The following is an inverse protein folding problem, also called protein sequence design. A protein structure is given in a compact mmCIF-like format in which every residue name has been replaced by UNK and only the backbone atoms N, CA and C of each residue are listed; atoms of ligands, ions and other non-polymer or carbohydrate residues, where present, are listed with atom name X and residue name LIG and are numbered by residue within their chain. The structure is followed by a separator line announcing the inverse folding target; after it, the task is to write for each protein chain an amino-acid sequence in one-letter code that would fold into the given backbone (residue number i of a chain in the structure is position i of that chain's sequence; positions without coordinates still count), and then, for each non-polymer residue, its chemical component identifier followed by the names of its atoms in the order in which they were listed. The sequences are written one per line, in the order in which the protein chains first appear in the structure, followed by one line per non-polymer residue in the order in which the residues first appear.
data_IF_494558154818
#
_entry.id   IF_494558154818
#
_cell.length_a   1.000
_cell.length_b   1.000
_cell.length_c   1.000
_cell.angle_alpha   90.00
_cell.angle_beta   90.00
_cell.angle_gamma   90.00
#
_symmetry.space_group_name_H-M   'P 1'
#
loop_
_entity.id
_entity.type
_entity.pdbx_description
1 polymer ?
#
# COMPACT_ATOMS: atom_id res chain seq x y z
N UNK A 1 10.30 -18.52 -14.32
CA UNK A 1 9.72 -17.66 -15.49
C UNK A 1 10.24 -16.57 -14.18
N UNK A 2 11.09 -15.57 -14.39
CA UNK A 2 11.62 -14.43 -13.71
C UNK A 2 10.04 -13.61 -13.55
N UNK A 3 9.97 -13.00 -12.59
CA UNK A 3 9.02 -12.20 -12.28
C UNK A 3 9.30 -10.56 -12.60
N UNK A 4 9.15 -10.33 -13.37
CA UNK A 4 9.60 -9.01 -13.80
C UNK A 4 9.01 -7.57 -12.72
N UNK A 5 9.46 -6.88 -12.09
CA UNK A 5 9.50 -5.55 -11.40
C UNK A 5 8.20 -4.69 -11.44
N UNK A 6 7.33 -5.54 -12.44
CA UNK A 6 6.12 -4.62 -12.80
C UNK A 6 4.99 -5.31 -11.76
N UNK A 7 5.37 -6.58 -10.76
CA UNK A 7 3.82 -7.02 -10.66
C UNK A 7 3.57 -6.94 -9.19
N UNK A 8 4.43 -6.37 -8.47
CA UNK A 8 4.25 -5.77 -6.99
C UNK A 8 3.27 -4.61 -7.33
N UNK A 9 3.70 -3.96 -7.79
CA UNK A 9 3.78 -2.28 -8.44
C UNK A 9 2.51 -2.08 -9.36
N UNK A 10 2.29 -3.21 -9.92
CA UNK A 10 1.13 -2.92 -10.98
C UNK A 10 -0.15 -2.49 -10.36
N UNK A 11 -0.96 -2.97 -9.19
CA UNK A 11 -2.20 -2.70 -8.46
C UNK A 11 -1.90 -1.62 -7.84
N UNK A 12 -1.07 -1.35 -6.71
CA UNK A 12 -1.17 -0.10 -6.46
C UNK A 12 -1.45 1.35 -7.64
N UNK A 13 -0.42 1.34 -8.34
CA UNK A 13 -0.22 2.27 -9.68
C UNK A 13 -1.76 1.71 -10.27
N UNK A 14 -2.30 1.29 -10.31
CA UNK A 14 -3.79 1.30 -11.03
C UNK A 14 -5.03 1.60 -10.23
N UNK A 15 -5.11 1.31 -9.13
CA UNK A 15 -5.69 1.92 -8.06
C UNK A 15 -5.35 3.58 -8.19
N UNK A 16 -4.25 4.19 -8.14
CA UNK A 16 -3.85 5.35 -7.73
C UNK A 16 -4.33 6.13 -9.52
N UNK A 17 -4.08 5.47 -10.43
CA UNK A 17 -4.89 6.04 -11.37
C UNK A 17 -6.09 5.87 -11.75
N UNK A 18 -6.71 5.24 -11.09
CA UNK A 18 -8.41 5.00 -10.92
C UNK A 18 -8.55 6.27 -9.77
N UNK A 19 -7.80 6.52 -8.78
CA UNK A 19 -8.69 7.25 -7.99
C UNK A 19 -7.94 8.60 -8.75
N UNK A 20 -6.97 8.68 -9.09
CA UNK A 20 -6.84 10.14 -10.17
C UNK A 20 -8.22 10.26 -11.34
N UNK A 21 -8.65 9.45 -11.69
CA UNK A 21 -9.34 9.72 -12.52
C UNK A 21 -10.87 10.01 -12.22
N UNK A 22 -11.05 9.66 -10.76
CA UNK A 22 -12.59 9.69 -9.98
C UNK A 22 -12.46 11.20 -9.38
N UNK A 23 -10.89 11.45 -9.44
CA UNK A 23 -10.55 13.26 -8.91
C UNK A 23 -11.39 13.71 -10.01
N UNK A 24 -10.70 13.56 -11.26
CA UNK A 24 -10.74 14.65 -12.68
C UNK A 24 -12.09 14.63 -12.76
N UNK A 25 -13.21 13.26 -12.85
CA UNK A 25 -14.25 13.61 -13.27
C UNK A 25 -15.35 14.56 -12.29
N UNK A 26 -14.95 15.09 -11.41
CA UNK A 26 -15.76 15.68 -10.35
C UNK A 26 -15.38 16.96 -11.26
N UNK A 27 -14.53 17.78 -11.31
CA UNK A 27 -13.57 18.66 -12.18
C UNK A 27 -14.71 19.68 -12.90
N UNK A 28 -15.52 18.94 -13.87
CA UNK A 28 -16.71 19.91 -14.39
C UNK A 28 -17.88 20.13 -13.85
N UNK A 29 -17.98 19.59 -12.49
CA UNK A 29 -19.19 20.18 -12.01
C UNK A 29 -18.77 20.79 -10.68
N UNK A 30 -17.32 20.84 -10.41
CA UNK A 30 -17.15 21.74 -9.19
C UNK A 30 -17.06 23.69 -9.50
N UNK A 31 -17.39 24.06 -8.51
CA UNK A 31 -16.84 25.29 -8.18
C UNK A 31 -15.64 25.58 -7.84
N UNK A 32 -15.36 26.72 -7.99
CA UNK A 32 -13.71 27.26 -7.88
C UNK A 32 -13.19 27.06 -5.95
N UNK A 33 -14.00 26.83 -5.59
CA UNK A 33 -13.55 26.05 -3.91
C UNK A 33 -13.92 24.65 -3.98
N UNK A 34 -14.17 24.10 -4.33
CA UNK A 34 -14.54 22.62 -5.12
C UNK A 34 -13.23 22.16 -5.58
N UNK A 35 -12.66 23.26 -6.96
CA UNK A 35 -12.02 22.97 -7.81
C UNK A 35 -10.42 23.16 -6.67
N UNK A 36 -10.53 23.90 -6.11
CA UNK A 36 -9.14 24.22 -5.30
C UNK A 36 -8.85 22.79 -3.96
N UNK A 37 -10.03 22.04 -3.71
CA UNK A 37 -10.03 21.30 -2.87
C UNK A 37 -9.78 19.86 -3.74
N UNK A 38 -10.33 19.21 -4.95
CA UNK A 38 -10.20 18.28 -5.48
C UNK A 38 -8.41 18.38 -6.27
N UNK A 39 -7.82 19.85 -6.63
CA UNK A 39 -6.49 19.81 -6.57
C UNK A 39 -5.54 19.55 -5.64
N UNK A 40 -5.77 19.59 -4.60
CA UNK A 40 -5.22 19.83 -3.17
C UNK A 40 -4.95 18.08 -2.89
N UNK A 41 -6.35 17.20 -3.19
CA UNK A 41 -6.55 15.91 -3.54
C UNK A 41 -5.33 15.44 -4.17
N UNK A 42 -5.68 15.72 -5.70
CA UNK A 42 -5.05 15.34 -6.44
C UNK A 42 -3.62 15.14 -5.98
N UNK A 43 -2.82 16.24 -5.60
CA UNK A 43 -1.47 16.62 -5.71
C UNK A 43 -0.94 16.03 -4.33
N UNK A 44 -1.63 15.71 -3.44
CA UNK A 44 -1.43 14.87 -2.14
C UNK A 44 -1.37 13.30 -2.73
N UNK A 45 -2.29 12.73 -3.78
CA UNK A 45 -2.37 11.20 -4.15
C UNK A 45 -1.17 11.42 -5.01
N UNK A 46 -0.86 12.08 -6.07
CA UNK A 46 0.52 12.03 -6.68
C UNK A 46 1.88 12.35 -5.96
N UNK A 47 2.04 12.96 -4.85
CA UNK A 47 3.39 13.10 -3.98
C UNK A 47 3.36 11.88 -2.79
N UNK A 48 2.52 11.45 -2.54
CA UNK A 48 2.62 10.59 -1.49
C UNK A 48 2.95 9.12 -2.46
N UNK A 49 2.31 9.31 -3.31
CA UNK A 49 2.22 7.79 -4.19
C UNK A 49 3.87 7.97 -4.70
N UNK A 50 4.68 9.34 -5.76
CA UNK A 50 5.79 9.33 -5.81
C UNK A 50 6.73 8.99 -4.73
N UNK A 51 6.59 9.55 -3.71
CA UNK A 51 7.05 9.24 -2.28
C UNK A 51 7.60 7.44 -1.77
N UNK A 52 6.20 7.00 -1.94
CA UNK A 52 5.99 5.16 -2.17
C UNK A 52 6.79 4.65 -3.11
N UNK A 53 6.82 5.25 -4.05
CA UNK A 53 7.06 4.61 -5.70
C UNK A 53 9.15 5.02 -5.20
N UNK A 54 9.78 6.13 -4.93
CA UNK A 54 10.50 6.33 -4.36
C UNK A 54 11.38 5.64 -3.25
N UNK A 55 10.61 5.10 -2.46
CA UNK A 55 10.88 4.30 -1.44
C UNK A 55 11.02 2.91 -1.64
N UNK A 56 10.06 2.23 -2.91
CA UNK A 56 10.23 0.80 -3.63
C UNK A 56 11.47 0.59 -3.94
N UNK A 57 11.71 1.75 -5.20
CA UNK A 57 12.93 2.02 -6.14
C UNK A 57 14.05 2.17 -5.60
N UNK A 58 14.34 2.59 -3.94
CA UNK A 58 15.22 2.42 -3.57
C UNK A 58 16.41 4.02 -3.23
N UNK A 59 15.03 5.46 -4.35
CA UNK A 59 15.44 6.25 -4.54
C UNK A 59 15.71 7.11 -2.89
N UNK A 60 14.67 6.81 -2.32
CA UNK A 60 14.54 7.46 -0.83
C UNK A 60 15.01 6.18 0.29
N UNK A 61 16.09 6.15 1.25
CA UNK A 61 16.58 5.49 2.14
C UNK A 61 14.97 5.04 3.42
N UNK A 62 14.94 4.01 3.03
CA UNK A 62 14.21 3.33 3.74
C UNK A 62 14.23 2.94 5.26
N UNK A 63 15.49 3.29 5.57
CA UNK A 63 16.55 3.36 7.10
C UNK A 63 16.40 1.53 7.34
N UNK A 64 16.72 0.59 6.32
CA UNK A 64 17.11 -0.50 6.55
C UNK A 64 18.86 -0.29 5.96
N UNK A 65 19.70 -0.50 7.92
CA UNK A 65 20.78 -0.83 7.46
C UNK A 65 21.60 -1.89 7.63
N UNK A 66 21.51 -2.90 6.37
CA UNK A 66 22.15 -4.02 6.59
C UNK A 66 22.63 -4.26 5.20
N UNK A 67 23.62 -4.81 4.95
CA UNK A 67 23.81 -5.15 3.71
C UNK A 67 24.67 -6.80 3.89
N UNK A 68 24.26 -7.74 2.46
CA UNK A 68 25.08 -9.10 2.84
C UNK A 68 23.62 -10.23 3.03
N UNK A 69 23.79 -11.17 3.36
CA UNK A 69 22.79 -12.20 3.90
C UNK A 69 22.21 -11.92 5.24
N UNK A 70 21.02 -11.75 5.55
CA UNK A 70 20.51 -11.66 6.58
C UNK A 70 19.14 -12.54 6.43
N UNK A 71 18.99 -13.01 7.95
CA UNK A 71 17.76 -13.82 8.24
C UNK A 71 16.79 -13.55 8.00
N UNK A 72 15.21 -13.59 7.31
CA UNK A 72 14.21 -13.14 7.13
C UNK A 72 13.17 -13.67 7.33
N UNK A 73 11.75 -13.30 7.15
CA UNK A 73 10.65 -14.46 7.34
C UNK A 73 9.90 -13.35 7.12
N UNK A 74 8.43 -13.25 6.11
CA UNK A 74 7.36 -12.88 5.80
C UNK A 74 6.56 -12.61 7.61
N UNK A 75 5.95 -11.89 7.77
CA UNK A 75 4.52 -11.99 8.71
C UNK A 75 3.71 -11.00 8.10
N UNK A 76 2.47 -11.31 8.36
CA UNK A 76 1.50 -10.97 7.83
C UNK A 76 0.55 -10.57 8.85
N UNK A 77 0.20 -9.14 8.79
CA UNK A 77 -0.51 -7.78 9.78
C UNK A 77 -1.65 -8.06 9.59
N UNK A 78 -2.13 -8.06 10.53
CA UNK A 78 -3.89 -7.83 10.72
C UNK A 78 -4.35 -7.02 11.66
N UNK A 79 -4.82 -5.60 11.46
CA UNK A 79 -5.29 -4.92 12.36
C UNK A 79 -6.16 -4.23 11.76
N UNK A 80 -7.17 -4.17 12.29
CA UNK A 80 -8.76 -3.71 11.61
C UNK A 80 -9.39 -4.18 10.69
N UNK A 81 -9.43 -2.75 10.11
CA UNK A 81 -9.85 -3.37 8.22
C UNK A 81 -8.34 -2.89 7.29
N UNK A 82 -7.04 -3.31 7.74
CA UNK A 82 -5.91 -3.62 6.88
C UNK A 82 -4.92 -4.73 7.29
N UNK A 83 -5.06 -5.71 6.32
CA UNK A 83 -3.75 -6.25 6.31
C UNK A 83 -2.79 -6.27 5.27
N UNK A 84 -1.07 -6.19 5.86
CA UNK A 84 -0.21 -5.99 5.18
C UNK A 84 1.19 -6.79 5.46
N UNK A 85 1.85 -6.71 4.50
CA UNK A 85 2.67 -7.85 4.28
C UNK A 85 3.84 -7.10 4.75
N UNK A 86 5.05 -8.35 5.88
CA UNK A 86 6.15 -7.58 6.33
C UNK A 86 7.45 -8.56 6.04
N UNK A 87 7.98 -7.97 6.19
CA UNK A 87 9.51 -9.07 6.10
C UNK A 87 10.19 -8.60 7.78
N UNK A 88 10.52 -9.31 8.76
CA UNK A 88 10.81 -9.84 9.89
C UNK A 88 12.35 -10.27 9.56
N UNK A 89 13.45 -9.03 9.88
CA UNK A 89 14.77 -8.99 9.47
C UNK A 89 15.51 -9.45 10.38
N UNK A 90 16.52 -10.32 10.80
CA UNK A 90 17.60 -10.27 11.86
C UNK A 90 18.61 -9.78 11.50
N UNK A 91 19.08 -8.54 11.78
CA UNK A 91 19.86 -7.74 11.48
C UNK A 91 21.13 -7.78 12.92
N UNK A 92 21.91 -8.61 13.20
CA UNK A 92 22.98 -8.43 14.50
C UNK A 92 22.25 -8.94 15.58
N UNK A 93 21.82 -8.29 16.77
CA UNK A 93 20.99 -8.70 18.01
C UNK A 93 19.90 -7.77 17.84
N UNK A 94 19.40 -7.31 16.61
CA UNK A 94 18.01 -6.45 16.26
C UNK A 94 17.47 -6.87 15.77
N UNK A 95 15.95 -7.24 15.58
CA UNK A 95 14.88 -7.54 15.04
C UNK A 95 14.36 -5.91 14.18
N UNK A 96 14.57 -6.06 12.71
CA UNK A 96 13.33 -5.19 12.57
C UNK A 96 12.34 -5.75 11.19
N UNK A 97 11.86 -4.85 11.00
CA UNK A 97 10.58 -5.10 10.08
C UNK A 97 10.45 -4.10 9.38
N UNK A 98 10.25 -4.38 8.02
CA UNK A 98 10.23 -3.83 6.72
C UNK A 98 9.30 -4.04 5.83
N UNK A 99 8.24 -3.53 6.24
CA UNK A 99 6.94 -3.39 5.21
C UNK A 99 7.29 -3.21 3.57
N UNK A 100 6.15 -4.06 2.91
CA UNK A 100 6.75 -4.64 1.57
C UNK A 100 5.61 -4.65 0.55
N UNK A 101 5.32 -4.24 -0.78
CA UNK A 101 4.25 -4.40 -1.15
C UNK A 101 4.49 -6.16 -1.10
N UNK A 102 2.72 -6.52 -1.52
CA UNK A 102 2.89 -7.57 -1.89
C UNK A 102 2.90 -8.20 -3.24
N UNK A 103 3.65 -9.12 -3.10
CA UNK A 103 4.09 -9.94 -4.38
C UNK A 103 4.24 -11.48 -4.07
N UNK A 104 3.46 -12.39 -4.93
CA UNK A 104 2.97 -13.39 -4.50
C UNK A 104 3.65 -14.61 -4.22
N UNK A 105 4.97 -14.49 -4.17
CA UNK A 105 6.20 -15.11 -3.93
C UNK A 105 6.15 -15.07 -2.28
N UNK A 106 5.83 -13.88 -1.81
CA UNK A 106 6.13 -14.17 -0.28
C UNK A 106 4.84 -14.69 0.58
N UNK A 107 4.01 -15.66 -0.13
CA UNK A 107 3.15 -16.35 0.10
C UNK A 107 4.16 -17.91 0.24
N UNK A 108 4.69 -17.75 -0.38
CA UNK A 108 5.41 -19.16 -0.05
C UNK A 108 6.98 -18.99 0.37
N UNK A 109 7.65 -18.13 1.14
CA UNK A 109 8.60 -17.15 1.62
C UNK A 109 8.23 -18.08 3.01
N UNK A 110 9.76 -19.11 3.41
CA UNK A 110 10.35 -19.57 4.60
C UNK A 110 11.11 -18.60 5.06
N UNK A 111 11.43 -18.97 6.33
CA UNK A 111 12.78 -18.36 6.36
C UNK A 111 13.87 -18.57 6.12
N UNK A 112 14.55 -17.46 5.59
CA UNK A 112 15.67 -17.90 4.18
C UNK A 112 16.46 -16.67 4.61
N UNK A 113 17.46 -16.98 4.16
CA UNK A 113 18.42 -16.00 4.12
C UNK A 113 18.32 -14.46 3.00
N UNK A 114 17.96 -13.37 3.49
CA UNK A 114 17.85 -12.61 2.13
C UNK A 114 19.04 -12.04 1.62
N UNK A 115 19.09 -11.64 0.70
CA UNK A 115 19.96 -10.60 0.24
C UNK A 115 19.68 -9.26 0.44
N UNK A 116 20.72 -8.29 0.97
CA UNK A 116 20.26 -6.95 1.31
C UNK A 116 21.69 -6.25 0.25
N UNK A 117 21.14 -5.86 -0.82
CA UNK A 117 22.43 -5.62 -1.92
C UNK A 117 22.20 -3.08 -2.29
N UNK A 118 22.45 -2.84 -0.88
CA UNK A 118 22.35 -1.41 -1.49
C UNK A 118 20.89 -1.26 -0.07
N UNK A 119 19.46 -1.07 -1.16
CA UNK A 119 18.19 -0.09 -0.90
C UNK A 119 17.28 -1.48 -1.41
N UNK A 120 17.95 -2.67 -1.78
CA UNK A 120 16.70 -3.75 -2.30
C UNK A 120 17.18 -4.77 -1.79
N UNK A 121 16.06 -5.67 -1.55
CA UNK A 121 15.63 -7.35 -0.54
C UNK A 121 15.49 -7.85 -1.78
N UNK A 122 16.12 -9.19 -1.91
CA UNK A 122 15.78 -9.93 -2.82
C UNK A 122 15.84 -11.44 -1.92
N UNK A 123 15.46 -12.30 -2.54
CA UNK A 123 15.54 -14.07 -2.31
C UNK A 123 15.40 -14.76 -3.91
N UNK A 124 17.01 -15.00 -3.53
CA UNK A 124 17.48 -15.30 -4.84
C UNK A 124 17.24 -14.21 -6.61
N UNK A 125 16.37 -14.92 -7.02
CA UNK A 125 15.56 -14.13 -8.45
C UNK A 125 14.54 -13.25 -8.32
N UNK A 126 13.96 -13.37 -6.75
CA UNK A 126 12.47 -12.45 -6.42
C UNK A 126 13.30 -10.97 -5.61
N UNK A 127 12.79 -9.89 -5.88
CA UNK A 127 13.11 -8.91 -5.50
C UNK A 127 11.75 -8.19 -4.93
N UNK A 128 11.62 -7.94 -3.52
CA UNK A 128 10.67 -7.44 -2.77
C UNK A 128 11.03 -6.10 -2.81
N UNK A 129 10.16 -5.27 -2.79
CA UNK A 129 9.57 -3.55 -3.29
C UNK A 129 9.13 -3.00 -1.76
N UNK A 130 10.00 -2.57 -0.85
CA UNK A 130 9.42 -1.94 0.11
C UNK A 130 8.45 -0.96 -0.13
N UNK A 131 7.11 -0.79 0.86
CA UNK A 131 6.26 -0.36 0.68
C UNK A 131 5.98 0.56 1.90
N UNK A 132 7.11 0.93 2.47
CA UNK A 132 7.47 2.01 3.65
C UNK A 132 8.63 2.13 4.38
N UNK A 133 9.06 3.04 5.28
CA UNK A 133 10.33 2.72 6.15
C UNK A 133 10.34 1.60 7.28
N UNK A 134 11.41 1.12 7.20
CA UNK A 134 11.79 0.12 8.26
C UNK A 134 11.09 0.36 9.81
N UNK A 135 10.99 -0.56 10.85
CA UNK A 135 10.44 0.01 12.09
C UNK A 135 11.05 -0.95 13.30
N UNK A 136 12.03 -0.01 14.08
CA UNK A 136 11.99 -1.02 15.01
C UNK A 136 11.60 -1.89 16.24
N UNK A 137 10.12 -1.05 15.63
CA UNK A 137 9.27 -1.89 17.10
C UNK A 137 8.62 -2.77 15.58
N UNK A 138 8.00 -3.72 17.08
CA UNK A 138 6.98 -4.76 16.11
C UNK A 138 6.01 -3.71 15.87
N UNK A 139 4.73 -4.31 14.57
CA UNK A 139 3.83 -3.49 14.20
C UNK A 139 2.68 -4.26 15.31
N UNK A 140 1.57 -2.88 15.12
CA UNK A 140 0.46 -3.57 15.92
C UNK A 140 -0.13 -3.75 15.41
N UNK A 141 -1.20 -4.63 16.16
CA UNK A 141 -1.92 -5.64 15.63
C UNK A 141 -1.26 -7.54 16.00
N UNK A 142 -2.52 -8.43 15.07
CA UNK A 142 -2.32 -9.46 14.84
C UNK A 142 -1.12 -10.06 14.05
N UNK A 143 -0.37 -10.34 14.31
CA UNK A 143 1.18 -10.54 13.20
C UNK A 143 0.80 -12.39 12.97
N UNK A 144 0.71 -12.52 11.98
CA UNK A 144 0.03 -13.65 11.22
C UNK A 144 1.62 -14.49 10.34
N UNK A 145 2.01 -15.41 11.02
CA UNK A 145 2.98 -16.21 10.24
C UNK A 145 2.12 -17.35 10.07
N UNK A 146 1.95 -17.74 8.28
CA UNK A 146 1.26 -19.21 7.86
C UNK A 146 1.98 -20.32 8.04
N UNK A 147 2.31 -21.21 8.64
CA UNK A 147 2.80 -22.18 8.73
C UNK A 147 2.57 -22.84 7.27
N UNK A 148 1.47 -23.08 7.02
CA UNK A 148 0.83 -24.17 5.72
C UNK A 148 1.30 -23.16 4.67
N UNK A 149 2.22 -23.27 3.86
CA UNK A 149 2.29 -22.44 2.71
C UNK A 149 1.68 -22.78 1.36
N UNK A 150 1.30 -22.79 0.47
CA UNK A 150 1.58 -23.37 -0.82
C UNK A 150 2.54 -23.74 -1.44
N UNK A 151 2.52 -24.90 -1.97
CA UNK A 151 3.69 -25.29 -3.13
C UNK A 151 3.22 -23.70 -4.20
N UNK A 152 2.50 -23.66 -4.88
CA UNK A 152 2.18 -22.30 -5.86
C UNK A 152 1.95 -20.95 -5.12
N UNK A 153 2.73 -19.78 -5.42
CA UNK A 153 1.84 -18.86 -5.07
C UNK A 153 0.64 -18.58 -5.51
N UNK A 154 -0.49 -18.12 -4.34
CA UNK A 154 -1.68 -18.13 -5.32
C UNK A 154 -1.54 -16.74 -5.59
N UNK A 155 -2.09 -16.46 -6.71
CA UNK A 155 -2.65 -15.49 -7.59
C UNK A 155 -4.10 -14.56 -7.06
N UNK A 156 -4.34 -13.83 -6.82
CA UNK A 156 -4.63 -13.14 -6.36
C UNK A 156 -5.81 -11.92 -7.49
N UNK A 157 -6.71 -12.13 -8.01
CA UNK A 157 -7.49 -11.34 -8.48
C UNK A 157 -7.86 -9.81 -8.29
N UNK A 158 -7.82 -8.63 -9.28
CA UNK A 158 -7.30 -7.42 -9.12
C UNK A 158 -9.03 -7.30 -8.18
N UNK A 159 -9.93 -7.95 -8.29
CA UNK A 159 -11.26 -7.43 -7.78
C UNK A 159 -10.90 -8.35 -6.53
N UNK A 160 -10.55 -9.18 -6.09
CA UNK A 160 -10.16 -9.61 -4.27
C UNK A 160 -9.67 -8.45 -3.94
N UNK A 161 -8.76 -7.84 -4.67
CA UNK A 161 -7.90 -6.51 -3.74
C UNK A 161 -8.64 -5.65 -3.78
N UNK A 162 -9.67 -5.11 -4.54
CA UNK A 162 -9.98 -4.04 -4.55
C UNK A 162 -11.47 -3.89 -3.76
N UNK A 163 -11.60 -4.86 -3.44
CA UNK A 163 -12.85 -5.44 -2.42
C UNK A 163 -12.10 -5.36 -0.79
N UNK A 164 -10.85 -5.89 -0.81
CA UNK A 164 -10.29 -5.92 0.42
C UNK A 164 -9.85 -4.13 1.00
N UNK A 165 -9.36 -3.60 -0.32
CA UNK A 165 -8.56 -1.92 0.00
C UNK A 165 -9.69 -1.36 0.08
N UNK A 166 -11.30 -1.72 -0.10
CA UNK A 166 -12.62 -0.73 -0.09
C UNK A 166 -13.23 -0.81 1.34
N UNK A 167 -12.49 -1.74 2.18
CA UNK A 167 -13.24 -1.67 3.47
C UNK A 167 -12.96 -0.43 4.29
N UNK A 168 -11.86 0.57 4.52
CA UNK A 168 -11.61 1.77 5.24
C UNK A 168 -12.72 2.68 4.46
N UNK A 169 -13.10 2.50 3.18
CA UNK A 169 -14.14 3.65 2.20
C UNK A 169 -15.55 3.41 3.25
N UNK A 170 -15.38 2.76 3.80
CA UNK A 170 -17.27 2.82 5.13
C UNK A 170 -17.11 3.97 5.69
N UNK A 171 -15.84 4.94 5.72
CA UNK A 171 -16.02 6.03 6.41
C UNK A 171 -16.12 7.61 5.50
N UNK A 172 -16.44 7.03 4.39
CA UNK A 172 -16.25 7.67 3.15
C UNK A 172 -17.47 8.74 3.16
N UNK A 173 -18.66 8.13 3.62
CA UNK A 173 -20.09 9.08 3.68
C UNK A 173 -19.97 10.43 4.80
N UNK A 174 -18.95 9.70 6.14
CA UNK A 174 -19.03 11.20 6.93
C UNK A 174 -17.95 12.29 6.64
N UNK A 175 -16.95 11.75 5.45
CA UNK A 175 -16.32 12.97 4.57
C UNK A 175 -17.45 13.80 4.31
N UNK A 176 -18.61 13.09 3.46
CA UNK A 176 -18.93 13.74 2.33
C UNK A 176 -20.07 14.55 3.05
N UNK A 177 -20.56 14.48 4.52
CA UNK A 177 -21.39 14.64 5.32
C UNK A 177 -20.01 15.81 5.87
N UNK A 178 -19.15 15.81 6.38
CA UNK A 178 -18.21 16.84 6.50
C UNK A 178 -18.01 17.72 5.49
N UNK A 179 -17.80 17.65 4.56
CA UNK A 179 -17.77 18.76 3.45
C UNK A 179 -19.16 19.39 3.36
N UNK A 180 -20.28 18.91 2.96
CA UNK A 180 -21.46 19.39 3.00
C UNK A 180 -21.73 20.37 3.72
N UNK A 181 -21.44 19.76 5.06
CA UNK A 181 -21.40 20.88 6.38
C UNK A 181 -21.02 21.98 6.44
N UNK A 182 -19.48 22.00 5.96
CA UNK A 182 -18.32 23.31 5.82
C UNK A 182 -18.86 24.36 4.85
N UNK A 183 -18.89 23.64 3.57
CA UNK A 183 -18.57 24.25 2.85
C UNK A 183 -20.79 24.73 1.79
N UNK A 184 -21.56 24.22 2.87
CA UNK A 184 -23.15 24.64 3.00
C UNK A 184 -23.29 24.00 1.35
N UNK A 185 -23.16 22.85 0.96
CA UNK A 185 -23.65 22.10 -0.40
C UNK A 185 -24.82 21.21 -0.46
N UNK A 186 -24.95 21.21 -1.43
CA UNK A 186 -26.26 19.72 -1.71
C UNK A 186 -25.72 19.03 -1.94
N UNK A 187 -26.77 17.83 -2.16
CA UNK A 187 -26.42 16.54 -2.59
C UNK A 187 -25.38 16.22 -3.34
N UNK A 188 -25.14 16.45 -4.50
CA UNK A 188 -24.38 16.86 -5.62
C UNK A 188 -23.08 17.33 -4.65
N UNK A 189 -23.10 17.62 -3.90
CA UNK A 189 -21.33 18.03 -3.24
C UNK A 189 -21.30 16.51 -2.39
N UNK A 190 -22.25 16.36 -1.40
CA UNK A 190 -21.71 15.21 -0.60
C UNK A 190 -21.87 13.72 -1.46
N UNK A 191 -22.34 13.46 -2.99
CA UNK A 191 -22.12 12.51 -3.81
C UNK A 191 -20.62 12.85 -3.82
N UNK A 192 -20.24 13.90 -4.52
CA UNK A 192 -18.78 14.33 -5.19
C UNK A 192 -17.68 13.47 -4.05
N UNK A 193 -17.78 14.46 -2.74
CA UNK A 193 -17.32 14.62 -1.60
C UNK A 193 -16.83 12.73 -1.10
N UNK A 194 -18.42 12.35 -1.49
CA UNK A 194 -18.16 11.07 -0.51
C UNK A 194 -17.26 9.71 -1.21
N UNK A 195 -17.50 10.20 -3.04
CA UNK A 195 -17.05 9.43 -4.09
C UNK A 195 -15.54 9.51 -3.72
N UNK A 196 -14.93 10.66 -3.80
CA UNK A 196 -13.48 10.87 -4.14
C UNK A 196 -12.78 10.53 -2.64
N UNK A 197 -13.26 10.95 -1.47
CA UNK A 197 -13.26 10.12 -0.40
C UNK A 197 -13.11 8.57 -0.21
N UNK A 198 -14.31 7.92 -0.93
CA UNK A 198 -14.02 6.90 -0.73
C UNK A 198 -13.03 5.75 -1.83
N UNK A 199 -12.46 6.72 -2.74
CA UNK A 199 -11.39 6.53 -4.20
C UNK A 199 -10.07 6.63 -3.14
N UNK A 200 -9.96 7.73 -2.48
CA UNK A 200 -8.84 8.23 -1.99
C UNK A 200 -8.55 7.32 -0.50
N UNK A 201 -9.03 6.73 0.39
CA UNK A 201 -9.35 5.83 0.98
C UNK A 201 -8.78 4.63 0.61
N UNK A 202 -9.27 3.92 -0.25
CA UNK A 202 -8.65 2.54 -1.28
C UNK A 202 -7.74 3.11 -1.88
N UNK A 203 -7.22 3.90 -2.12
CA UNK A 203 -5.66 4.15 -2.89
C UNK A 203 -5.03 4.05 -1.59
N UNK A 204 -5.24 5.15 -0.69
CA UNK A 204 -4.19 4.79 0.41
C UNK A 204 -4.33 3.36 1.09
N UNK A 205 -5.14 2.71 1.11
CA UNK A 205 -5.19 1.01 1.45
C UNK A 205 -3.54 0.66 0.33
N UNK A 206 -4.04 0.65 -0.55
CA UNK A 206 -2.88 -0.04 -1.77
C UNK A 206 -2.08 0.37 -1.71
N UNK A 207 -1.80 1.30 -1.60
CA UNK A 207 -0.74 2.33 -1.69
C UNK A 207 0.29 2.29 -0.55
N UNK A 208 -0.06 1.44 0.19
CA UNK A 208 0.46 1.47 1.62
C UNK A 208 0.96 -0.21 1.87
N UNK A 209 1.02 -0.90 0.67
CA UNK A 209 1.18 -2.21 0.39
C UNK A 209 0.15 -2.90 1.13
N UNK A 210 -1.29 -2.94 0.62
CA UNK A 210 -2.12 -4.11 1.56
C UNK A 210 -1.95 -5.81 1.14
N UNK A 211 -2.07 -6.73 1.47
CA UNK A 211 -2.34 -7.88 1.77
C UNK A 211 -3.23 -8.64 1.49
N UNK A 212 -3.66 -8.85 0.32
CA UNK A 212 -4.63 -10.16 -0.06
C UNK A 212 -5.28 -11.43 0.56
N UNK A 213 -3.76 -11.97 0.84
CA UNK A 213 -3.42 -13.57 1.57
C UNK A 213 -4.04 -14.06 2.51
#
# INVERSE_FOLDING_TARGET
MSSGPARALTYPLLVTSGTLAVVAAWVPFADIDQLSALAVVGLAVLAYTAYRGGLAFGVFPTGLVATGAVRGRRVRQQYRLVSRSWLEISSGDRMVWQPVFYEPALSTLTPTDLELTGRSIHDGNTRFYPSGRVRTTEPTGKLVDNPSRPADPPAFGIARRLILDLQPAVGAPLVGLLWVYVMNGGLGAFIGATTVAAATFTWLSAIRGSDPS
#
